data_IF_467768925657
#
_entry.id   IF_467768925657
#
_cell.length_a   1.000
_cell.length_b   1.000
_cell.length_c   1.000
_cell.angle_alpha   90.00
_cell.angle_beta   90.00
_cell.angle_gamma   90.00
#
_symmetry.space_group_name_H-M   'P 1'
#
loop_
_entity.id
_entity.type
_entity.pdbx_description
1 polymer ?
#
# COMPACT_ATOMS: atom_id res chain seq x y z
N UNK A 1 7.68 -11.79 -11.58
CA UNK A 1 7.83 -13.03 -9.95
C UNK A 1 8.86 -14.01 -10.73
N UNK A 2 9.60 -14.53 -10.18
CA UNK A 2 11.04 -15.21 -9.93
C UNK A 2 10.66 -16.76 -8.94
N UNK A 3 11.03 -17.77 -9.34
CA UNK A 3 10.82 -19.20 -8.37
C UNK A 3 12.36 -19.33 -8.14
N UNK A 4 12.45 -19.51 -6.74
CA UNK A 4 13.51 -19.62 -6.18
C UNK A 4 14.79 -20.62 -6.84
N UNK A 5 14.02 -21.71 -7.53
CA UNK A 5 14.62 -22.37 -8.39
C UNK A 5 14.28 -22.40 -9.56
N UNK A 6 15.14 -22.21 -10.52
CA UNK A 6 15.32 -22.13 -11.94
C UNK A 6 16.12 -23.82 -12.66
N UNK A 7 15.52 -23.81 -13.72
CA UNK A 7 16.42 -24.74 -14.42
C UNK A 7 17.87 -25.00 -14.19
N UNK A 8 18.84 -24.08 -14.74
CA UNK A 8 19.96 -23.69 -15.08
C UNK A 8 20.49 -22.82 -13.66
N UNK A 9 19.61 -22.15 -12.95
CA UNK A 9 20.45 -21.15 -11.50
C UNK A 9 19.33 -21.18 -10.68
N UNK A 10 20.23 -20.35 -9.63
CA UNK A 10 18.89 -20.34 -8.24
C UNK A 10 18.72 -18.82 -8.42
N UNK A 11 17.49 -18.78 -8.24
CA UNK A 11 16.58 -17.47 -8.42
C UNK A 11 17.17 -16.18 -7.63
N UNK A 12 17.69 -17.05 -6.50
CA UNK A 12 18.87 -15.49 -5.74
C UNK A 12 20.22 -15.21 -6.86
N UNK A 13 20.91 -16.14 -7.54
CA UNK A 13 21.91 -15.71 -8.28
C UNK A 13 21.69 -15.20 -9.70
N UNK A 14 20.15 -15.40 -10.06
CA UNK A 14 19.69 -14.48 -10.94
C UNK A 14 19.50 -13.08 -10.64
N UNK A 15 19.04 -13.15 -9.45
CA UNK A 15 18.65 -11.70 -8.40
C UNK A 15 19.76 -11.47 -8.87
N UNK A 16 20.93 -11.22 -8.45
CA UNK A 16 22.27 -11.00 -8.17
C UNK A 16 22.84 -10.04 -9.60
N UNK A 17 22.42 -10.74 -10.61
CA UNK A 17 22.70 -10.70 -12.03
C UNK A 17 21.65 -9.29 -12.25
N UNK A 18 20.92 -9.49 -12.16
CA UNK A 18 20.03 -8.31 -12.96
C UNK A 18 19.81 -7.09 -11.65
N UNK A 19 20.45 -6.77 -10.74
CA UNK A 19 20.92 -6.21 -9.68
C UNK A 19 21.69 -5.22 -10.43
N UNK A 20 22.51 -4.96 -11.41
CA UNK A 20 23.13 -4.23 -12.02
C UNK A 20 22.28 -3.28 -13.30
N UNK A 21 21.11 -3.42 -13.51
CA UNK A 21 20.55 -3.47 -14.71
C UNK A 21 19.67 -2.20 -14.39
N UNK A 22 19.63 -0.75 -15.48
CA UNK A 22 18.79 0.42 -14.91
C UNK A 22 17.78 0.81 -16.23
N UNK A 23 16.76 0.59 -16.14
CA UNK A 23 16.03 0.89 -14.61
C UNK A 23 16.16 -0.48 -13.79
N UNK A 24 15.99 -1.18 -12.83
CA UNK A 24 16.16 -2.19 -11.54
C UNK A 24 15.21 -2.35 -11.64
N UNK A 25 14.60 -3.51 -11.60
CA UNK A 25 13.88 -4.48 -11.65
C UNK A 25 12.74 -4.40 -10.35
N UNK A 26 11.35 -4.60 -10.19
CA UNK A 26 10.97 -4.98 -9.01
C UNK A 26 10.54 -6.43 -9.39
N UNK A 27 11.55 -7.17 -8.27
CA UNK A 27 11.94 -8.61 -8.10
C UNK A 27 10.18 -9.26 -7.04
N UNK A 28 9.56 -10.00 -6.95
CA UNK A 28 9.52 -11.66 -6.23
C UNK A 28 10.10 -12.29 -6.77
N UNK A 29 10.76 -12.87 -5.67
CA UNK A 29 11.18 -14.24 -5.41
C UNK A 29 10.33 -15.21 -4.56
N UNK A 30 9.78 -16.24 -4.98
CA UNK A 30 8.70 -17.47 -4.99
C UNK A 30 9.79 -18.28 -4.44
N UNK A 31 9.30 -19.24 -3.66
CA UNK A 31 9.76 -20.22 -3.14
C UNK A 31 9.30 -21.21 -2.24
N UNK A 32 8.73 -22.52 -3.68
CA UNK A 32 7.81 -23.51 -2.90
C UNK A 32 8.75 -24.24 -1.94
N UNK A 33 9.68 -24.25 -1.65
CA UNK A 33 10.09 -24.78 -0.53
C UNK A 33 10.55 -24.27 1.27
N UNK A 34 10.35 -25.03 2.04
CA UNK A 34 10.38 -24.50 3.46
C UNK A 34 11.93 -23.93 3.95
N UNK A 35 12.96 -23.51 3.03
CA UNK A 35 14.09 -23.04 3.63
C UNK A 35 13.73 -21.92 4.01
N UNK A 36 14.24 -21.75 5.90
CA UNK A 36 14.04 -20.26 6.34
C UNK A 36 15.31 -19.26 6.03
N UNK A 37 16.35 -19.54 5.59
CA UNK A 37 17.34 -18.86 5.45
C UNK A 37 17.38 -17.92 4.16
N UNK A 38 16.58 -17.62 2.89
CA UNK A 38 16.48 -17.21 2.14
C UNK A 38 16.30 -15.81 2.14
N UNK A 39 14.85 -15.76 3.19
CA UNK A 39 14.02 -14.40 3.42
C UNK A 39 15.06 -13.24 4.31
N UNK A 40 15.93 -13.94 4.96
CA UNK A 40 17.10 -12.70 5.34
C UNK A 40 17.62 -12.02 4.28
N UNK A 41 18.20 -12.44 3.47
CA UNK A 41 19.05 -12.10 2.32
C UNK A 41 18.47 -11.40 1.90
N UNK A 42 16.99 -11.12 1.36
CA UNK A 42 16.23 -10.50 0.88
C UNK A 42 15.97 -9.51 1.01
N UNK A 43 15.86 -9.02 2.58
CA UNK A 43 15.14 -8.12 3.50
C UNK A 43 16.32 -6.97 3.73
N UNK A 44 17.83 -7.34 3.69
CA UNK A 44 19.11 -6.89 4.13
C UNK A 44 19.00 -6.26 2.81
N UNK A 45 19.10 -6.20 1.90
CA UNK A 45 19.27 -5.51 0.80
C UNK A 45 19.02 -3.97 0.58
N UNK A 46 17.78 -3.94 0.74
CA UNK A 46 16.86 -2.12 0.96
C UNK A 46 16.54 -2.06 -0.62
N UNK A 47 16.89 -2.91 -1.79
CA UNK A 47 16.53 -2.66 -3.16
C UNK A 47 15.29 -3.34 -3.69
N UNK A 48 14.24 -2.84 -2.85
CA UNK A 48 13.14 -2.89 -3.26
C UNK A 48 11.97 -4.47 -4.09
N UNK A 49 12.99 -6.00 -2.93
CA UNK A 49 13.08 -7.28 -3.00
C UNK A 49 12.21 -7.80 -2.03
N UNK A 50 10.72 -8.44 -2.81
CA UNK A 50 10.22 -9.19 -1.36
C UNK A 50 10.38 -10.62 -1.42
N UNK A 51 10.51 -11.31 -0.40
CA UNK A 51 10.21 -12.98 -0.68
C UNK A 51 9.34 -13.07 0.03
N UNK A 52 8.05 -14.03 -0.87
CA UNK A 52 7.35 -14.42 -0.08
C UNK A 52 7.67 -16.24 -0.11
N UNK A 53 7.47 -16.81 1.54
CA UNK A 53 7.82 -18.02 1.54
C UNK A 53 6.62 -18.35 1.19
N UNK A 54 6.23 -20.09 0.88
CA UNK A 54 5.41 -21.07 1.37
C UNK A 54 3.66 -20.04 1.49
N UNK A 55 3.52 -19.19 0.96
CA UNK A 55 2.21 -18.22 0.68
C UNK A 55 1.31 -18.29 0.00
N UNK A 56 -0.26 -18.80 0.84
CA UNK A 56 -1.15 -18.61 -0.04
C UNK A 56 -1.34 -17.57 -1.20
N UNK A 57 -1.93 -17.83 -2.36
CA UNK A 57 -1.92 -16.86 -3.56
C UNK A 57 -1.97 -15.75 -3.01
N UNK A 58 -3.15 -15.20 -2.30
CA UNK A 58 -3.66 -14.15 -1.27
C UNK A 58 -2.50 -12.87 -0.42
N UNK A 59 -1.45 -13.80 0.17
CA UNK A 59 0.06 -12.98 0.33
C UNK A 59 0.98 -13.16 -0.47
N UNK A 60 1.14 -13.67 -1.31
CA UNK A 60 1.74 -12.96 -2.93
C UNK A 60 1.27 -12.32 -3.31
N UNK A 61 -0.23 -11.95 -3.68
CA UNK A 61 -0.96 -10.84 -4.19
C UNK A 61 -0.28 -9.57 -3.59
N UNK A 62 -0.61 -9.76 -2.09
CA UNK A 62 -0.65 -8.58 -0.63
C UNK A 62 0.93 -8.23 -0.77
N UNK A 63 2.24 -9.16 -0.98
CA UNK A 63 3.45 -8.63 -0.97
C UNK A 63 3.61 -7.92 -2.55
N UNK A 64 2.76 -8.28 -3.39
CA UNK A 64 3.19 -7.69 -4.88
C UNK A 64 2.83 -6.47 -4.44
N UNK A 65 1.54 -6.12 -4.15
CA UNK A 65 0.99 -4.72 -3.72
C UNK A 65 1.86 -3.63 -2.89
N UNK A 66 2.32 -4.76 -1.96
CA UNK A 66 3.10 -3.94 -1.01
C UNK A 66 4.93 -3.41 -1.48
N UNK A 67 4.94 -4.27 -2.62
CA UNK A 67 6.60 -3.35 -3.29
C UNK A 67 6.13 -2.23 -3.65
N UNK A 68 7.38 -1.51 -3.36
CA UNK A 68 7.58 0.14 -3.60
C UNK A 68 8.05 0.44 -4.93
N UNK A 69 7.17 0.09 -5.63
CA UNK A 69 7.11 0.46 -7.30
C UNK A 69 7.38 2.01 -6.75
N UNK A 70 8.02 3.04 -8.13
CA UNK A 70 7.73 3.85 -8.22
C UNK A 70 6.91 4.77 -8.26
N UNK A 71 5.42 3.66 -8.84
CA UNK A 71 4.09 4.35 -8.87
C UNK A 71 3.68 4.30 -7.46
N UNK A 72 4.01 3.66 -6.36
CA UNK A 72 3.40 3.67 -5.01
C UNK A 72 3.78 4.78 -4.15
N UNK A 73 5.49 4.89 -3.99
CA UNK A 73 6.17 5.91 -3.71
C UNK A 73 5.17 7.22 -4.04
N UNK A 74 5.47 7.39 -5.35
CA UNK A 74 4.93 8.79 -5.98
C UNK A 74 3.08 8.89 -5.60
N UNK A 75 2.23 7.38 -5.61
CA UNK A 75 1.02 8.05 -4.59
C UNK A 75 0.62 8.24 -3.35
N UNK A 76 1.59 7.61 -2.83
CA UNK A 76 2.07 7.89 -1.22
C UNK A 76 2.34 9.54 -0.96
N UNK A 77 3.21 9.68 -1.72
CA UNK A 77 3.55 11.42 -1.27
C UNK A 77 2.69 12.10 -2.13
N UNK A 78 2.03 12.05 -3.05
CA UNK A 78 1.08 12.74 -3.31
C UNK A 78 -0.18 12.77 -2.67
N UNK A 79 -0.46 11.48 -1.46
CA UNK A 79 -1.23 11.84 -0.38
C UNK A 79 -1.15 11.93 0.54
N UNK A 80 0.28 12.65 0.75
CA UNK A 80 0.72 13.19 2.04
C UNK A 80 0.82 15.11 1.17
N UNK A 81 1.02 14.98 0.11
CA UNK A 81 0.75 16.30 -0.46
C UNK A 81 -0.10 16.89 -0.14
N UNK A 82 -1.26 16.22 -0.14
CA UNK A 82 -3.09 16.58 -0.89
C UNK A 82 -3.02 16.75 0.83
N UNK A 83 -3.21 15.84 1.87
CA UNK A 83 -3.29 15.45 3.50
C UNK A 83 -2.68 17.59 4.08
N UNK A 84 -1.31 17.57 3.65
CA UNK A 84 -0.69 18.73 3.76
C UNK A 84 -1.68 19.65 3.64
N UNK A 85 -2.00 20.03 1.98
CA UNK A 85 -2.84 20.99 1.32
C UNK A 85 -4.11 20.97 1.95
N UNK A 86 -4.61 20.10 2.24
CA UNK A 86 -5.85 20.48 3.45
C UNK A 86 -5.50 20.79 4.79
N UNK A 87 -4.74 20.69 5.59
CA UNK A 87 -3.89 21.44 6.65
C UNK A 87 -4.27 20.62 7.60
N UNK A 88 -4.07 19.37 6.90
CA UNK A 88 -3.70 18.22 8.14
C UNK A 88 -2.17 18.48 8.74
N UNK A 89 -1.77 18.27 9.91
CA UNK A 89 -0.05 17.97 10.46
C UNK A 89 0.48 16.27 10.33
N UNK A 90 0.98 16.08 9.62
CA UNK A 90 1.83 15.27 9.33
C UNK A 90 3.11 14.80 10.60
N UNK A 91 3.33 13.37 11.36
CA UNK A 91 2.92 12.42 10.52
C UNK A 91 1.91 12.06 11.13
N UNK A 92 0.22 11.56 10.73
CA UNK A 92 -0.52 10.79 10.93
C UNK A 92 -0.66 10.17 10.83
N UNK A 93 -1.03 8.66 11.50
CA UNK A 93 -1.49 7.20 11.48
C UNK A 93 -2.59 6.93 10.34
N UNK A 94 -3.66 7.73 10.56
CA UNK A 94 -5.00 8.08 10.21
C UNK A 94 -5.09 8.51 8.83
N UNK A 95 -4.16 9.19 8.52
CA UNK A 95 -3.02 9.23 6.93
C UNK A 95 -2.77 8.17 6.24
N UNK A 96 -1.70 7.35 7.19
CA UNK A 96 -1.17 6.13 6.57
C UNK A 96 -2.74 5.11 6.44
N UNK A 97 -3.82 5.13 7.26
CA UNK A 97 -4.20 4.03 6.66
C UNK A 97 -5.23 4.65 5.77
N UNK A 98 -5.30 5.97 5.35
CA UNK A 98 -6.28 6.66 4.15
C UNK A 98 -5.34 6.18 2.90
N UNK A 99 -4.02 6.45 2.95
CA UNK A 99 -3.32 6.25 1.96
C UNK A 99 -3.36 4.56 1.40
N UNK A 100 -3.03 4.14 2.22
CA UNK A 100 -3.08 2.43 1.82
C UNK A 100 -4.66 2.16 1.56
N UNK A 101 -5.66 2.34 1.98
CA UNK A 101 -6.93 2.15 1.16
C UNK A 101 -7.27 3.42 -0.03
N UNK A 102 -6.64 4.00 -0.47
CA UNK A 102 -6.38 4.35 -1.90
C UNK A 102 -5.34 4.07 -2.43
N UNK A 103 -4.51 3.40 -1.95
CA UNK A 103 -3.70 2.60 -2.57
C UNK A 103 -4.24 1.00 -3.16
N UNK A 104 -4.89 0.24 -2.11
CA UNK A 104 -6.29 -0.79 -2.92
C UNK A 104 -6.11 -0.61 -3.45
N UNK A 105 -7.47 0.66 -3.64
CA UNK A 105 -8.23 0.72 -4.52
C UNK A 105 -7.68 0.74 -6.42
N UNK A 106 -6.28 1.62 -5.99
CA UNK A 106 -5.76 2.42 -7.43
C UNK A 106 -5.30 0.90 -7.91
N UNK A 107 -4.67 -0.05 -7.59
CA UNK A 107 -4.34 -1.14 -7.98
C UNK A 107 -5.23 -2.82 -8.63
N UNK A 108 -6.38 -2.21 -8.29
CA UNK A 108 -7.60 -3.06 -9.01
C UNK A 108 -8.69 -2.14 -9.78
N UNK A 109 -8.86 -2.34 -10.71
CA UNK A 109 -9.82 -2.40 -12.31
C UNK A 109 -11.10 -2.61 -11.31
N UNK A 110 -11.10 -3.77 -10.12
CA UNK A 110 -12.51 -4.30 -10.23
C UNK A 110 -13.13 -3.04 -9.10
N UNK A 111 -14.64 -3.33 -8.80
CA UNK A 111 -15.36 -2.87 -7.78
C UNK A 111 -14.89 -3.27 -6.42
N UNK A 112 -14.31 -2.67 -5.89
CA UNK A 112 -14.41 -3.27 -3.96
C UNK A 112 -15.20 -2.85 -3.50
N UNK A 113 -16.00 -4.08 -2.23
CA UNK A 113 -16.56 -4.11 -1.00
C UNK A 113 -15.72 -3.30 -0.18
N UNK A 114 -16.08 -1.68 0.33
CA UNK A 114 -15.14 -0.54 0.72
C UNK A 114 -14.66 -1.55 2.39
N UNK A 115 -15.91 -2.23 2.97
CA UNK A 115 -15.74 -2.88 4.74
C UNK A 115 -14.97 -4.22 4.20
N UNK A 116 -15.38 -5.28 3.22
CA UNK A 116 -14.53 -6.50 3.89
C UNK A 116 -13.67 -6.94 2.82
N UNK A 117 -12.92 -5.69 2.12
CA UNK A 117 -11.92 -5.85 1.08
C UNK A 117 -11.02 -4.61 1.29
N UNK A 118 -11.69 -3.35 1.45
CA UNK A 118 -10.44 -2.46 1.42
C UNK A 118 -10.16 -2.11 3.13
N UNK A 119 -10.57 -1.79 3.51
CA UNK A 119 -10.58 -1.69 5.31
C UNK A 119 -10.13 -2.64 5.90
N UNK A 120 -10.56 -4.35 5.59
CA UNK A 120 -9.68 -5.28 5.78
C UNK A 120 -8.22 -5.40 5.50
N UNK A 121 -8.00 -5.18 4.17
CA UNK A 121 -6.86 -5.14 3.87
C UNK A 121 -5.84 -4.45 4.59
N UNK A 122 -6.59 -3.11 4.80
CA UNK A 122 -5.28 -2.18 5.74
C UNK A 122 -5.63 -2.47 6.96
N UNK A 123 -6.58 -3.09 7.75
CA UNK A 123 -6.43 -3.81 9.29
C UNK A 123 -4.94 -4.88 9.24
N UNK A 124 -5.19 -5.73 8.08
CA UNK A 124 -4.09 -6.71 8.09
C UNK A 124 -2.47 -5.81 7.78
N UNK A 125 -2.93 -4.95 7.10
CA UNK A 125 -1.33 -4.46 6.71
C UNK A 125 -0.75 -3.69 8.16
N UNK A 126 -1.71 -2.97 9.03
CA UNK A 126 -1.39 -2.14 10.19
C UNK A 126 -1.23 -3.45 11.54
N UNK A 127 -1.97 -4.57 11.28
CA UNK A 127 -1.94 -5.52 12.48
C UNK A 127 -3.31 -4.49 13.46
N UNK A 128 -4.45 -3.81 12.87
CA UNK A 128 -5.26 -3.28 13.85
C UNK A 128 -6.79 -3.66 13.80
N UNK A 129 -7.44 -3.71 14.07
CA UNK A 129 -9.03 -4.06 13.85
C UNK A 129 -9.43 -3.06 12.68
N UNK A 130 -10.25 -3.80 11.77
CA UNK A 130 -11.35 -2.91 10.52
C UNK A 130 -11.94 -1.78 11.15
N UNK A 131 -12.39 -1.83 12.74
CA UNK A 131 -13.24 -1.01 13.05
C UNK A 131 -11.97 -0.10 13.89
N UNK A 132 -11.20 0.04 14.24
CA UNK A 132 -9.85 0.87 14.42
C UNK A 132 -9.87 1.60 13.20
N UNK A 133 -9.43 1.17 11.45
CA UNK A 133 -9.26 1.85 10.38
C UNK A 133 -10.37 2.52 10.08
N UNK A 134 -11.56 1.92 10.35
CA UNK A 134 -12.94 2.94 10.05
C UNK A 134 -12.82 4.28 10.91
N UNK A 135 -12.65 3.87 12.42
CA UNK A 135 -13.22 4.97 13.32
C UNK A 135 -11.78 5.87 13.21
N UNK A 136 -10.57 5.62 12.70
CA UNK A 136 -9.20 7.01 11.89
C UNK A 136 -9.67 7.41 10.92
N UNK A 137 -9.96 6.70 9.90
CA UNK A 137 -10.53 7.69 8.66
C UNK A 137 -11.17 8.50 8.78
N UNK A 138 -12.38 8.35 9.76
CA UNK A 138 -13.57 8.92 10.09
C UNK A 138 -13.11 10.12 11.48
N UNK A 139 -12.38 10.22 12.35
CA UNK A 139 -11.48 10.82 12.88
C UNK A 139 -10.67 12.16 11.91
N UNK A 140 -9.78 11.59 10.97
CA UNK A 140 -9.20 12.56 9.83
C UNK A 140 -10.41 13.31 9.42
N UNK A 141 -11.24 13.08 8.78
CA UNK A 141 -12.71 13.25 8.10
C UNK A 141 -13.33 14.39 9.22
N UNK A 142 -13.83 14.04 10.15
CA UNK A 142 -14.17 15.28 11.18
C UNK A 142 -13.00 16.33 11.31
N UNK A 143 -11.77 16.03 11.39
CA UNK A 143 -10.95 17.08 12.11
C UNK A 143 -10.67 18.48 10.67
N UNK A 144 -10.74 17.71 9.61
CA UNK A 144 -10.70 18.48 7.96
C UNK A 144 -12.39 19.17 7.92
N UNK A 145 -13.62 18.80 8.66
CA UNK A 145 -14.86 19.08 8.61
C UNK A 145 -15.14 20.56 9.94
N UNK A 146 -14.11 20.35 10.86
CA UNK A 146 -14.14 20.81 11.66
C UNK A 146 -13.32 22.50 11.65
N UNK A 147 -12.42 22.29 10.81
CA UNK A 147 -11.93 23.47 10.38
C UNK A 147 -10.93 23.23 9.35
N UNK A 148 -11.95 23.75 7.80
CA UNK A 148 -12.17 23.02 6.68
C UNK A 148 -11.49 24.38 6.01
N UNK A 149 -10.20 23.76 5.40
CA UNK A 149 -9.46 24.84 4.33
C UNK A 149 -9.78 24.94 3.21
N UNK A 150 -9.31 26.26 2.58
CA UNK A 150 -10.38 25.77 0.83
C UNK A 150 -9.67 25.03 0.21
N UNK A 151 -8.30 24.43 0.58
CA UNK A 151 -8.16 23.27 -0.62
C UNK A 151 -9.01 21.77 -0.16
N UNK A 152 -9.42 21.94 1.55
CA UNK A 152 -10.56 20.89 1.38
C UNK A 152 -11.88 21.13 0.44
N UNK A 153 -12.30 22.38 1.06
CA UNK A 153 -14.06 22.87 -0.07
C UNK A 153 -13.71 22.67 -1.10
N UNK A 154 -12.58 22.92 -1.64
CA UNK A 154 -12.63 22.76 -3.30
C UNK A 154 -12.32 21.35 -3.66
N UNK A 155 -11.89 20.47 -2.87
CA UNK A 155 -11.90 18.97 -2.91
C UNK A 155 -13.30 18.59 -3.26
N UNK A 156 -14.20 18.92 -1.81
CA UNK A 156 -15.68 18.57 -1.65
C UNK A 156 -16.43 18.79 -3.02
N UNK A 157 -16.08 19.97 -3.45
CA UNK A 157 -16.66 20.48 -3.88
C UNK A 157 -17.07 19.47 -5.47
N UNK A 158 -15.47 19.29 -5.96
CA UNK A 158 -15.13 18.81 -7.40
C UNK A 158 -15.20 17.37 -7.11
N UNK A 159 -15.39 16.48 -6.06
CA UNK A 159 -16.02 15.42 -5.68
C UNK A 159 -17.25 15.14 -5.60
N UNK A 160 -18.19 16.02 -5.70
CA UNK A 160 -19.85 16.31 -5.50
C UNK A 160 -20.13 16.23 -4.31
N UNK A 161 -19.61 16.50 -3.49
CA UNK A 161 -19.69 16.36 -1.45
C UNK A 161 -20.05 17.91 -0.81
N UNK A 162 -19.74 18.96 -1.36
CA UNK A 162 -20.25 20.01 -1.36
C UNK A 162 -20.57 20.81 0.01
N UNK A 163 -22.20 20.27 -0.44
CA UNK A 163 -22.79 20.44 1.17
C UNK A 163 -23.06 19.04 2.07
N UNK A 164 -22.37 18.02 1.96
CA UNK A 164 -22.03 16.44 2.70
C UNK A 164 -21.33 16.47 3.17
N UNK A 165 -21.12 16.06 4.26
CA UNK A 165 -20.20 15.71 5.23
C UNK A 165 -19.07 13.93 4.39
N UNK A 166 -18.06 13.60 3.67
CA UNK A 166 -17.68 12.29 3.20
C UNK A 166 -17.75 11.11 4.43
N UNK A 167 -18.44 10.16 3.98
CA UNK A 167 -18.15 8.94 4.67
C UNK A 167 -17.17 7.79 4.40
N UNK A 168 -16.68 6.86 5.21
CA UNK A 168 -15.87 5.63 4.44
C UNK A 168 -16.79 4.76 3.74
N UNK A 169 -18.07 5.01 3.57
CA UNK A 169 -18.99 4.14 2.77
C UNK A 169 -19.59 5.13 1.57
N UNK A 170 -18.75 6.51 1.15
CA UNK A 170 -19.10 7.18 0.18
C UNK A 170 -18.18 7.28 -0.82
#
# INVERSE_FOLDING_TARGET
ILCSQLEDMSGLEFLMNIRSMDPKPNVVLFDEGRRQNTSAICLESGDGFCYVGHAELKNLLWELYRLPGRQSQRMERKCQELYEGWGIQLPDVNCNYLSCAVGVVYGTSQKLAIRKEILQAVSEQYDVSVSAVDSGIRRMIDQLEAKPSAKWLRFKDESGFADEKPTTGK
#
